data_IF_064744579680
#
_entry.id   IF_064744579680
#
_cell.length_a   1.000
_cell.length_b   1.000
_cell.length_c   1.000
_cell.angle_alpha   90.00
_cell.angle_beta   90.00
_cell.angle_gamma   90.00
#
_symmetry.space_group_name_H-M   'P 1'
#
loop_
_entity.id
_entity.type
_entity.pdbx_description
1 polymer ?
#
# COMPACT_ATOMS: atom_id res chain seq x y z
N UNK A 1 -9.76 13.83 23.38
CA UNK A 1 -8.92 14.17 23.14
C UNK A 1 -8.59 15.20 22.20
N UNK A 2 -6.62 16.45 22.49
CA UNK A 2 -6.36 17.34 21.31
C UNK A 2 -5.31 17.48 21.75
N UNK A 3 -4.39 18.10 20.85
CA UNK A 3 -2.95 18.22 20.61
C UNK A 3 -3.05 19.28 20.07
N UNK A 4 -2.07 20.41 20.88
CA UNK A 4 -1.94 21.63 20.37
C UNK A 4 -3.44 22.47 20.02
N UNK A 5 -4.67 21.79 20.97
CA UNK A 5 -5.62 22.49 20.65
C UNK A 5 -6.52 21.88 19.55
N UNK A 6 -5.87 21.21 18.92
CA UNK A 6 -6.21 20.56 17.49
C UNK A 6 -7.62 19.02 18.18
N UNK A 7 -8.67 19.00 18.06
CA UNK A 7 -9.54 17.92 18.56
C UNK A 7 -9.00 16.63 17.40
N UNK A 8 -8.81 15.53 17.77
CA UNK A 8 -7.99 14.14 17.23
C UNK A 8 -9.68 13.31 16.84
N UNK A 9 -9.80 12.92 15.77
CA UNK A 9 -10.73 11.80 15.42
C UNK A 9 -10.35 10.16 16.56
N UNK A 10 -10.69 10.36 17.21
CA UNK A 10 -10.78 8.89 17.97
C UNK A 10 -11.22 7.78 17.60
N UNK A 11 -10.55 6.36 17.36
CA UNK A 11 -11.21 5.29 16.91
C UNK A 11 -12.22 4.42 17.68
N UNK A 12 -13.22 4.50 16.36
CA UNK A 12 -14.39 4.00 16.97
C UNK A 12 -13.99 2.15 17.68
N UNK A 13 -15.00 2.43 18.72
CA UNK A 13 -14.89 0.97 18.89
C UNK A 13 -15.20 -0.20 17.88
N UNK A 14 -15.92 0.12 16.95
CA UNK A 14 -16.14 -1.10 16.12
C UNK A 14 -16.08 -0.40 14.83
N UNK A 15 -15.31 -0.80 13.75
CA UNK A 15 -14.72 -0.01 12.58
C UNK A 15 -15.48 -0.61 11.32
N UNK A 16 -16.00 0.01 10.69
CA UNK A 16 -17.43 -0.24 9.93
C UNK A 16 -16.90 0.49 8.34
N UNK A 17 -16.14 1.40 8.19
CA UNK A 17 -15.63 2.13 7.57
C UNK A 17 -14.55 2.66 7.22
N UNK A 18 -13.89 2.09 6.15
CA UNK A 18 -12.32 2.16 5.98
C UNK A 18 -11.75 2.81 4.64
N UNK A 19 -11.17 3.96 4.73
CA UNK A 19 -10.70 4.47 3.38
C UNK A 19 -9.22 3.35 3.25
N UNK A 20 -8.70 3.31 2.30
CA UNK A 20 -7.97 2.55 1.86
C UNK A 20 -7.16 3.32 0.61
N UNK A 21 -5.71 4.10 0.89
CA UNK A 21 -5.00 4.53 0.09
C UNK A 21 -3.74 4.18 -0.02
N UNK A 22 -2.35 4.56 -1.47
CA UNK A 22 -1.38 4.38 -0.91
C UNK A 22 -0.71 5.17 -2.38
N UNK A 23 0.52 5.40 -2.41
CA UNK A 23 1.37 5.92 -3.74
C UNK A 23 1.38 7.38 -3.98
N UNK A 24 0.68 8.20 -2.33
CA UNK A 24 0.13 9.10 -2.62
C UNK A 24 1.35 10.25 -3.43
N UNK A 25 2.41 10.19 -3.09
CA UNK A 25 3.36 11.43 -2.79
C UNK A 25 3.40 11.97 -5.03
N UNK A 26 4.62 12.89 -5.22
CA UNK A 26 4.09 13.22 -6.41
C UNK A 26 6.07 12.55 -7.04
N UNK A 27 5.79 12.07 -7.84
CA UNK A 27 7.37 11.60 -8.50
C UNK A 27 7.78 12.53 -9.65
N UNK A 28 9.10 12.65 -8.41
CA UNK A 28 10.39 13.61 -9.06
C UNK A 28 11.45 12.73 -9.07
N UNK A 29 11.88 11.87 -10.01
CA UNK A 29 13.31 10.58 -9.89
C UNK A 29 13.82 10.98 -11.24
N UNK A 30 15.04 11.31 -10.86
CA UNK A 30 16.05 11.69 -11.87
C UNK A 30 16.46 9.98 -12.68
N UNK A 31 16.94 9.57 -11.78
CA UNK A 31 17.55 7.96 -12.47
C UNK A 31 16.07 7.37 -13.04
N UNK A 32 14.82 7.85 -13.47
CA UNK A 32 13.67 7.05 -14.07
C UNK A 32 13.54 8.11 -15.46
N UNK A 33 14.07 9.73 -15.20
CA UNK A 33 13.35 10.73 -15.89
C UNK A 33 12.22 11.01 -15.79
N UNK A 34 11.20 11.00 -15.04
CA UNK A 34 10.04 10.90 -14.62
C UNK A 34 9.93 11.67 -13.71
N UNK A 35 9.19 12.45 -14.13
CA UNK A 35 8.96 14.20 -13.64
C UNK A 35 7.69 14.60 -13.36
N UNK A 36 6.88 14.53 -13.13
CA UNK A 36 5.34 14.35 -12.48
C UNK A 36 5.06 16.32 -12.70
N UNK A 37 3.96 16.34 -12.95
CA UNK A 37 3.59 18.06 -12.72
C UNK A 37 3.16 18.30 -11.39
N UNK A 38 3.96 18.01 -10.40
CA UNK A 38 3.53 18.35 -9.28
C UNK A 38 3.16 19.64 -8.82
N UNK A 39 2.78 20.60 -9.43
CA UNK A 39 2.05 21.30 -8.94
C UNK A 39 0.66 21.87 -9.68
N UNK A 40 0.58 20.80 -10.92
CA UNK A 40 -0.84 20.32 -11.04
C UNK A 40 -2.35 19.49 -10.57
N UNK A 41 -3.08 20.11 -10.56
CA UNK A 41 -3.89 19.24 -9.47
C UNK A 41 -4.91 18.14 -10.37
N UNK A 42 -4.71 18.08 -11.58
CA UNK A 42 -4.91 17.23 -12.52
C UNK A 42 -4.30 16.61 -12.98
N UNK A 43 -2.78 16.61 -12.51
CA UNK A 43 -1.37 15.39 -12.50
C UNK A 43 -0.68 15.14 -11.46
N UNK A 44 -1.20 15.60 -10.23
CA UNK A 44 -1.09 15.45 -9.11
C UNK A 44 -2.13 15.35 -8.16
N UNK A 45 -3.33 14.39 -8.06
CA UNK A 45 -4.75 14.75 -7.36
C UNK A 45 -4.73 14.52 -5.92
N UNK A 46 -4.06 14.68 -5.09
CA UNK A 46 -3.85 13.51 -4.30
C UNK A 46 -4.89 14.73 -2.91
N UNK A 47 -4.66 15.54 -3.12
CA UNK A 47 -5.62 16.72 -2.03
C UNK A 47 -6.86 16.37 -2.58
N UNK A 48 -7.10 16.49 -4.08
CA UNK A 48 -8.75 16.12 -4.51
C UNK A 48 -9.11 14.44 -4.04
N UNK A 49 -8.72 13.43 -3.91
CA UNK A 49 -8.70 12.34 -3.38
C UNK A 49 -9.12 12.79 -2.15
N UNK A 50 -7.68 13.14 -1.11
CA UNK A 50 -8.17 13.09 0.17
C UNK A 50 -9.62 14.19 0.99
N UNK A 51 -9.46 15.17 0.16
CA UNK A 51 -11.10 15.55 0.32
C UNK A 51 -12.14 14.82 0.10
N UNK A 52 -11.73 14.12 -0.85
CA UNK A 52 -13.33 13.14 -1.11
C UNK A 52 -13.66 11.76 -0.21
N UNK A 53 -11.96 11.70 0.42
CA UNK A 53 -12.45 10.27 1.09
C UNK A 53 -12.70 10.62 2.02
N UNK A 54 -11.80 12.22 2.14
CA UNK A 54 -12.35 12.33 4.13
C UNK A 54 -14.44 12.86 3.84
N UNK A 55 -14.91 13.10 2.65
CA UNK A 55 -16.31 13.90 2.80
C UNK A 55 -17.08 11.66 2.85
N UNK A 56 -16.57 11.21 2.65
CA UNK A 56 -17.11 9.66 2.86
C UNK A 56 -17.21 9.52 4.28
N UNK A 57 -16.47 9.94 5.11
CA UNK A 57 -16.56 10.05 6.96
C UNK A 57 -16.27 8.79 6.98
N UNK A 58 -15.02 8.38 6.90
CA UNK A 58 -14.34 7.15 7.18
C UNK A 58 -14.30 6.97 8.81
N UNK A 59 -14.36 5.51 9.09
CA UNK A 59 -13.81 5.42 10.76
C UNK A 59 -12.23 5.01 11.09
N UNK A 60 -11.55 4.74 9.65
CA UNK A 60 -9.78 4.56 9.93
C UNK A 60 -9.88 4.83 8.23
N UNK A 61 -8.66 5.24 8.35
CA UNK A 61 -7.81 5.23 6.95
C UNK A 61 -6.39 4.33 7.09
N UNK A 62 -6.51 3.22 6.03
CA UNK A 62 -5.00 2.52 5.77
C UNK A 62 -4.44 3.42 5.09
N UNK A 63 -3.38 3.70 4.77
CA UNK A 63 -2.37 3.74 4.13
C UNK A 63 -1.25 2.82 3.93
N UNK A 64 -1.08 2.18 2.43
CA UNK A 64 -0.38 1.04 2.27
C UNK A 64 0.81 1.59 1.82
N UNK A 65 1.55 2.75 2.47
CA UNK A 65 3.06 3.02 2.17
C UNK A 65 3.10 3.49 1.04
N UNK A 66 4.67 4.36 0.98
CA UNK A 66 5.21 4.85 0.00
C UNK A 66 4.38 6.77 -0.16
N UNK A 67 4.77 7.45 0.56
CA UNK A 67 4.41 8.47 0.72
C UNK A 67 4.91 10.08 0.38
N UNK A 68 6.38 10.10 0.04
CA UNK A 68 7.56 10.49 -0.22
C UNK A 68 8.17 10.50 -1.64
N UNK A 69 7.82 11.09 -2.33
CA UNK A 69 8.48 10.84 -3.81
C UNK A 69 9.03 11.94 -5.02
N UNK A 70 9.39 12.78 -4.08
CA UNK A 70 9.95 14.20 -4.56
C UNK A 70 10.92 13.90 -4.20
N UNK A 71 12.03 12.95 -5.09
CA UNK A 71 13.53 12.35 -4.44
C UNK A 71 14.43 13.24 -4.92
N UNK A 72 14.52 13.97 -5.99
CA UNK A 72 15.11 14.79 -7.07
C UNK A 72 14.58 15.83 -7.09
N UNK A 73 15.57 16.88 -7.68
CA UNK A 73 15.16 18.22 -8.03
C UNK A 73 14.32 18.11 -9.39
N UNK A 74 13.34 19.15 -9.87
CA UNK A 74 12.89 18.97 -10.96
C UNK A 74 13.96 19.10 -12.47
N UNK A 75 13.55 18.70 -13.34
CA UNK A 75 14.63 18.60 -14.38
C UNK A 75 14.91 19.89 -15.24
N UNK A 76 16.01 20.51 -15.19
CA UNK A 76 16.22 21.70 -15.81
C UNK A 76 15.07 22.09 -17.04
N UNK A 77 14.57 22.93 -17.36
CA UNK A 77 14.01 23.41 -18.20
C UNK A 77 12.23 22.89 -18.34
N UNK A 78 12.39 22.09 -17.46
CA UNK A 78 10.95 21.67 -17.28
C UNK A 78 9.81 22.08 -16.22
N UNK A 79 9.17 23.51 -17.15
CA UNK A 79 7.93 23.86 -16.21
C UNK A 79 7.06 23.37 -15.59
N UNK A 80 7.01 22.00 -15.82
CA UNK A 80 5.68 21.43 -15.17
C UNK A 80 6.08 21.10 -13.99
N UNK A 81 7.03 20.95 -13.35
CA UNK A 81 7.40 20.42 -12.28
C UNK A 81 8.52 21.43 -11.31
N UNK A 82 8.70 23.06 -12.08
CA UNK A 82 9.16 23.85 -12.02
C UNK A 82 9.11 24.71 -10.03
N UNK A 83 9.91 24.43 -9.25
CA UNK A 83 9.82 25.36 -8.10
C UNK A 83 9.26 24.09 -7.12
N UNK A 84 9.39 22.62 -7.20
CA UNK A 84 8.50 22.05 -6.37
C UNK A 84 9.60 21.94 -5.65
N UNK A 85 9.20 21.79 -3.97
CA UNK A 85 10.25 20.91 -2.93
C UNK A 85 10.69 19.85 -3.56
N UNK A 86 11.76 19.13 -3.16
CA UNK A 86 12.32 18.14 -2.98
C UNK A 86 13.88 17.70 -1.85
N UNK A 87 13.67 16.46 -1.97
CA UNK A 87 14.68 15.83 -1.23
C UNK A 87 13.57 15.30 -0.31
N UNK A 88 14.69 14.97 0.92
CA UNK A 88 13.94 13.93 2.45
C UNK A 88 13.47 15.25 3.55
N UNK A 89 13.32 16.54 3.33
CA UNK A 89 13.30 17.35 3.98
C UNK A 89 11.47 17.60 4.30
N UNK A 90 11.45 18.47 5.77
CA UNK A 90 9.90 18.49 6.25
C UNK A 90 9.24 19.55 4.57
N UNK A 91 9.60 20.13 4.19
CA UNK A 91 9.25 20.68 2.87
C UNK A 91 8.37 19.76 1.96
N UNK A 92 9.05 18.84 1.51
CA UNK A 92 8.92 17.65 0.58
C UNK A 92 8.21 16.96 1.34
N UNK A 93 8.37 16.42 2.58
CA UNK A 93 6.69 15.40 3.57
C UNK A 93 5.55 16.35 3.15
N UNK A 94 5.63 17.46 3.65
CA UNK A 94 4.44 18.55 3.72
C UNK A 94 3.83 19.05 2.46
N UNK A 95 4.38 18.73 1.31
CA UNK A 95 3.96 18.57 0.28
C UNK A 95 3.50 17.54 -0.14
N UNK A 96 3.81 16.50 0.00
CA UNK A 96 3.17 15.01 -0.75
C UNK A 96 2.49 14.31 0.55
N UNK A 97 2.48 14.40 1.52
CA UNK A 97 1.22 13.84 2.25
C UNK A 97 0.45 14.93 3.18
N UNK A 98 1.70 15.96 4.45
CA UNK A 98 0.36 16.54 4.82
C UNK A 98 -0.30 17.64 4.60
N UNK A 99 -0.28 18.63 3.94
CA UNK A 99 -0.94 19.53 3.27
C UNK A 99 -2.19 18.97 2.65
N UNK A 100 -1.66 18.28 1.40
CA UNK A 100 -2.55 17.66 0.49
C UNK A 100 -3.78 16.46 1.00
N UNK A 101 -2.92 15.84 2.50
CA UNK A 101 -3.73 14.88 3.32
C UNK A 101 -4.54 16.04 4.19
N UNK A 102 -4.56 16.58 4.84
CA UNK A 102 -4.97 17.62 5.86
C UNK A 102 -6.41 17.33 6.21
N UNK A 103 -7.39 17.21 4.85
CA UNK A 103 -8.98 16.66 5.20
C UNK A 103 -8.81 15.04 5.78
N UNK A 104 -8.47 14.14 5.24
CA UNK A 104 -8.04 13.21 5.53
C UNK A 104 -7.65 12.99 7.16
N UNK A 105 -6.43 13.37 7.19
CA UNK A 105 -5.87 13.28 8.36
C UNK A 105 -7.08 13.98 9.79
N UNK A 106 -7.59 15.08 9.50
CA UNK A 106 -8.89 15.60 10.06
C UNK A 106 -10.22 14.71 10.71
N UNK A 107 -10.35 14.03 9.16
CA UNK A 107 -11.85 13.24 9.32
C UNK A 107 -11.51 11.76 10.34
N UNK A 108 -10.66 10.96 10.38
CA UNK A 108 -10.29 9.42 11.12
C UNK A 108 -8.56 9.42 11.27
N UNK A 109 -8.51 8.57 12.05
CA UNK A 109 -7.12 7.89 11.94
C UNK A 109 -6.73 7.13 11.60
N UNK A 110 -5.31 6.95 11.46
CA UNK A 110 -4.62 6.16 10.17
C UNK A 110 -3.77 5.28 10.96
N UNK A 111 -3.90 4.13 10.32
CA UNK A 111 -2.97 2.56 10.05
C UNK A 111 -2.32 3.37 8.96
N UNK A 112 -0.97 3.54 9.40
CA UNK A 112 0.27 3.68 8.22
C UNK A 112 1.41 2.40 8.11
N UNK A 113 1.48 1.72 6.63
CA UNK A 113 2.31 0.99 6.48
C UNK A 113 3.33 1.63 5.84
N UNK A 114 4.63 1.56 6.01
CA UNK A 114 5.98 1.51 5.23
C UNK A 114 6.18 1.21 3.92
N UNK A 115 6.34 2.47 3.45
CA UNK A 115 6.37 1.71 1.90
C UNK A 115 8.03 1.70 1.44
N UNK A 116 8.98 1.24 0.33
CA UNK A 116 10.22 1.15 -0.27
C UNK A 116 10.85 2.69 -0.19
N UNK A 117 9.82 3.61 -0.32
CA UNK A 117 9.98 5.30 -0.05
C UNK A 117 10.61 5.96 1.09
N UNK A 118 9.91 4.81 1.83
CA UNK A 118 10.53 5.63 3.68
C UNK A 118 11.48 4.34 3.77
N UNK A 119 12.14 4.03 3.22
CA UNK A 119 13.32 3.40 3.66
C UNK A 119 14.80 4.00 4.20
N UNK A 120 15.70 3.58 4.65
CA UNK A 120 16.45 4.44 5.29
C UNK A 120 17.33 5.64 4.29
N UNK A 121 17.43 4.06 3.30
CA UNK A 121 18.37 5.09 1.98
C UNK A 121 17.64 6.36 1.49
N UNK A 122 16.40 6.76 1.83
CA UNK A 122 15.59 7.75 1.19
C UNK A 122 14.59 8.25 2.31
N UNK A 123 13.29 8.33 2.05
CA UNK A 123 12.88 9.09 2.83
C UNK A 123 12.53 8.26 5.08
N UNK A 124 13.40 7.32 4.74
CA UNK A 124 13.26 6.69 6.39
C UNK A 124 13.26 7.78 7.61
N UNK A 125 13.88 8.74 7.60
CA UNK A 125 14.28 9.69 8.66
C UNK A 125 12.96 10.61 8.56
N UNK A 126 12.22 10.96 8.29
CA UNK A 126 10.76 11.33 8.22
C UNK A 126 9.60 10.20 8.44
N UNK A 127 9.82 8.97 8.23
CA UNK A 127 9.22 8.32 8.40
C UNK A 127 8.89 7.76 10.11
N UNK A 128 10.05 7.60 10.62
CA UNK A 128 11.16 7.28 11.85
C UNK A 128 9.87 8.94 12.89
N UNK A 129 9.74 9.60 12.41
CA UNK A 129 9.95 10.72 13.21
C UNK A 129 8.67 11.44 12.97
N UNK A 130 7.43 10.72 11.69
CA UNK A 130 6.48 11.49 11.54
C UNK A 130 5.23 10.77 11.42
N UNK A 131 5.12 8.95 11.20
CA UNK A 131 4.84 8.74 11.14
C UNK A 131 4.21 7.37 12.05
N UNK A 132 5.89 6.44 12.20
CA UNK A 132 5.89 5.17 12.60
C UNK A 132 4.95 5.20 14.27
N UNK A 133 3.88 4.52 14.39
CA UNK A 133 3.18 4.90 15.94
C UNK A 133 3.60 4.63 17.37
N UNK A 134 5.28 3.87 16.87
CA UNK A 134 6.17 3.40 18.12
C UNK A 134 6.87 4.51 18.66
N UNK A 135 7.27 4.47 19.57
CA UNK A 135 8.15 5.11 20.24
C UNK A 135 9.98 4.89 19.53
N UNK A 136 10.49 6.01 19.08
CA UNK A 136 11.74 5.90 18.49
C UNK A 136 12.95 5.01 19.01
N UNK A 137 13.05 4.23 18.87
CA UNK A 137 14.35 3.38 19.23
C UNK A 137 15.28 3.88 19.22
N UNK A 138 16.85 3.30 19.82
CA UNK A 138 17.94 3.91 19.16
C UNK A 138 18.79 3.34 17.82
N UNK A 139 19.44 4.06 17.36
CA UNK A 139 19.50 3.73 15.81
C UNK A 139 18.35 2.84 15.06
N UNK A 140 18.03 3.30 15.37
CA UNK A 140 16.44 3.62 14.04
C UNK A 140 15.66 4.79 13.52
N UNK A 141 16.68 5.64 13.77
CA UNK A 141 16.15 7.11 13.13
C UNK A 141 16.61 7.48 11.57
N UNK A 142 17.13 6.37 11.54
CA UNK A 142 17.68 6.59 9.71
C UNK A 142 18.90 8.04 9.79
N UNK A 143 19.47 8.29 10.67
CA UNK A 143 20.52 9.14 10.77
C UNK A 143 22.00 8.79 10.09
N UNK A 144 22.17 7.67 10.85
CA UNK A 144 23.75 6.96 10.11
C UNK A 144 23.13 5.63 9.55
N UNK A 145 24.33 5.75 8.00
CA UNK A 145 23.85 4.50 7.04
C UNK A 145 24.34 3.13 7.85
N UNK A 146 25.28 3.04 8.73
CA UNK A 146 26.19 1.71 9.21
C UNK A 146 24.70 1.24 10.15
N UNK A 147 23.29 2.26 10.96
CA UNK A 147 22.49 1.55 11.49
C UNK A 147 21.20 1.29 10.10
N UNK A 148 21.19 1.11 9.29
CA UNK A 148 20.03 0.75 7.76
C UNK A 148 19.48 -0.33 8.32
N UNK A 149 20.52 -1.26 8.39
CA UNK A 149 19.68 -2.58 8.79
C UNK A 149 19.19 -2.45 10.17
N UNK A 150 19.11 -1.56 10.93
CA UNK A 150 17.98 -1.71 11.82
C UNK A 150 16.96 -0.31 11.53
N UNK A 151 16.89 0.37 10.93
CA UNK A 151 16.27 0.99 10.29
C UNK A 151 15.33 0.76 9.25
N UNK A 152 15.51 0.33 8.84
CA UNK A 152 14.99 -0.35 7.82
C UNK A 152 13.91 -1.54 7.79
N UNK A 153 14.02 -2.38 9.40
CA UNK A 153 12.95 -3.01 10.05
C UNK A 153 11.94 -2.66 11.08
N UNK A 154 11.16 -3.33 11.32
CA UNK A 154 9.75 -3.17 12.18
C UNK A 154 9.00 -4.23 12.21
N UNK A 155 9.08 -4.55 13.66
CA UNK A 155 8.48 -5.73 13.75
C UNK A 155 6.69 -5.70 13.64
N UNK A 156 5.78 -6.43 12.67
CA UNK A 156 4.33 -6.49 12.28
C UNK A 156 3.59 -6.25 13.90
N UNK A 157 2.62 -5.49 13.84
CA UNK A 157 1.62 -5.01 14.91
C UNK A 157 0.21 -5.14 14.43
N UNK A 158 -0.50 -5.61 15.41
CA UNK A 158 -2.15 -5.46 15.07
C UNK A 158 -3.12 -4.39 15.45
N UNK A 159 -4.08 -3.97 14.77
CA UNK A 159 -4.94 -3.01 15.00
C UNK A 159 -6.04 -3.57 15.25
N UNK A 160 -6.69 -3.36 16.28
CA UNK A 160 -8.06 -4.26 16.53
C UNK A 160 -9.54 -3.38 15.51
N UNK A 161 -9.97 -3.96 14.96
CA UNK A 161 -11.10 -3.03 14.41
C UNK A 161 -12.90 -3.46 15.10
N UNK A 162 -12.76 -4.06 16.07
CA UNK A 162 -14.02 -4.71 16.86
C UNK A 162 -14.67 -5.64 16.08
N UNK A 163 -15.11 -6.46 17.27
CA UNK A 163 -16.00 -8.12 16.33
C UNK A 163 -15.00 -8.93 15.92
N UNK A 164 -14.02 -8.90 16.72
CA UNK A 164 -12.74 -10.02 16.87
C UNK A 164 -11.86 -9.51 15.13
N UNK A 165 -12.25 -8.68 14.27
CA UNK A 165 -11.33 -8.42 13.42
C UNK A 165 -10.27 -7.35 13.44
N UNK A 166 -9.58 -7.65 12.77
CA UNK A 166 -8.42 -7.05 13.06
C UNK A 166 -7.51 -6.54 11.67
N UNK A 167 -5.97 -5.83 11.74
CA UNK A 167 -5.15 -5.72 10.17
C UNK A 167 -4.08 -5.91 11.21
N UNK A 168 -2.92 -6.45 10.59
CA UNK A 168 -1.67 -6.81 11.10
C UNK A 168 -1.10 -6.09 10.06
N UNK A 169 -0.14 -4.62 10.36
CA UNK A 169 0.77 -4.04 9.53
C UNK A 169 2.19 -4.96 9.98
N UNK A 170 2.45 -5.01 8.39
CA UNK A 170 3.20 -5.90 8.13
C UNK A 170 4.50 -4.94 7.40
N UNK A 171 5.70 -4.78 7.80
CA UNK A 171 6.81 -3.87 7.21
C UNK A 171 7.25 -5.09 6.46
N UNK A 172 7.61 -4.67 5.29
CA UNK A 172 7.67 -5.71 3.96
C UNK A 172 8.59 -4.82 2.88
N UNK A 173 8.88 -3.36 3.72
CA UNK A 173 9.47 -2.67 2.29
C UNK A 173 10.71 -2.84 1.89
N UNK A 174 11.33 -3.57 2.52
CA UNK A 174 12.71 -3.40 2.26
C UNK A 174 12.75 -5.02 1.42
N UNK A 175 11.83 -5.81 1.01
CA UNK A 175 11.56 -6.62 -0.36
C UNK A 175 11.78 -6.23 -1.50
N UNK A 176 13.08 -6.87 -2.12
CA UNK A 176 13.11 -6.71 -3.52
C UNK A 176 12.33 -7.42 -4.72
N UNK A 177 12.50 -7.71 -5.83
CA UNK A 177 11.60 -8.67 -6.53
C UNK A 177 12.10 -9.65 -7.07
N UNK A 178 13.16 -9.58 -6.26
CA UNK A 178 14.44 -11.56 -6.52
C UNK A 178 13.94 -11.56 -5.37
N UNK A 179 14.07 -13.48 -5.67
CA UNK A 179 14.08 -13.94 -4.29
C UNK A 179 14.98 -13.81 -3.24
N UNK A 180 15.13 -13.47 -1.86
CA UNK A 180 16.16 -13.46 -1.09
C UNK A 180 16.60 -14.66 -0.81
N UNK A 181 18.41 -14.40 -0.57
CA UNK A 181 19.09 -15.67 -0.19
C UNK A 181 19.22 -15.76 0.83
N UNK A 182 19.33 -16.77 1.56
CA UNK A 182 19.75 -17.08 2.78
C UNK A 182 20.76 -16.40 3.93
N UNK A 183 21.48 -15.77 3.02
CA UNK A 183 22.61 -15.08 3.63
C UNK A 183 22.55 -13.49 2.92
N UNK A 184 21.10 -13.30 2.73
CA UNK A 184 20.96 -11.67 2.46
C UNK A 184 20.36 -11.32 4.44
N UNK A 185 21.01 -9.90 4.80
CA UNK A 185 20.57 -9.16 5.76
C UNK A 185 18.95 -9.31 6.28
N UNK A 186 18.36 -8.78 5.00
CA UNK A 186 16.96 -8.71 5.22
C UNK A 186 16.72 -10.35 5.08
N UNK A 187 16.84 -11.40 5.31
CA UNK A 187 16.27 -12.92 5.39
C UNK A 187 15.61 -12.94 6.67
N UNK A 188 16.72 -12.78 7.70
CA UNK A 188 16.21 -13.14 8.96
C UNK A 188 14.88 -12.36 9.95
N UNK A 189 15.23 -10.63 9.53
CA UNK A 189 14.01 -9.99 9.59
C UNK A 189 12.63 -10.06 9.18
N UNK A 190 13.05 -10.83 7.72
CA UNK A 190 11.89 -11.24 7.04
C UNK A 190 11.04 -12.99 8.07
N UNK A 191 11.95 -13.43 8.37
CA UNK A 191 11.85 -14.97 8.97
C UNK A 191 11.00 -14.41 10.02
N UNK A 192 11.56 -13.26 11.27
CA UNK A 192 11.10 -12.94 11.98
C UNK A 192 9.62 -12.24 12.02
N UNK A 193 9.27 -11.19 11.14
CA UNK A 193 8.14 -10.58 10.39
C UNK A 193 7.23 -12.13 10.30
N UNK A 194 7.36 -13.24 9.36
CA UNK A 194 6.52 -14.17 9.06
C UNK A 194 5.92 -14.47 10.66
N UNK A 195 6.67 -14.94 11.36
CA UNK A 195 6.52 -15.53 12.88
C UNK A 195 5.64 -14.47 13.44
N UNK A 196 6.03 -13.52 13.40
CA UNK A 196 5.32 -12.58 14.35
C UNK A 196 3.47 -12.34 14.05
N UNK A 197 3.88 -12.00 12.16
CA UNK A 197 2.40 -12.39 11.39
C UNK A 197 1.31 -13.74 12.22
N UNK A 198 2.05 -14.51 12.12
CA UNK A 198 1.84 -15.82 12.29
C UNK A 198 1.20 -15.89 13.79
N UNK A 199 2.18 -15.60 14.75
CA UNK A 199 1.47 -15.47 15.85
C UNK A 199 0.18 -14.38 16.00
N UNK A 200 0.24 -13.04 15.52
CA UNK A 200 -0.64 -12.18 16.03
C UNK A 200 -1.98 -12.99 15.11
N UNK A 201 -1.89 -13.26 13.68
CA UNK A 201 -2.87 -13.65 13.03
C UNK A 201 -3.60 -14.84 13.91
N UNK A 202 -3.82 -15.50 15.01
CA UNK A 202 -4.52 -16.40 15.78
C UNK A 202 -5.46 -15.97 16.75
N UNK A 203 -5.38 -14.04 17.22
CA UNK A 203 -6.23 -13.55 17.67
C UNK A 203 -7.17 -13.13 17.11
N UNK A 204 -7.67 -12.83 15.77
CA UNK A 204 -8.27 -12.44 15.20
C UNK A 204 -9.33 -13.68 14.46
N UNK A 205 -10.63 -13.52 14.33
CA UNK A 205 -11.81 -14.37 14.08
C UNK A 205 -11.88 -13.71 12.20
N UNK A 206 -11.07 -12.26 12.11
CA UNK A 206 -10.92 -12.06 10.50
C UNK A 206 -9.83 -11.01 10.77
N UNK A 207 -8.81 -11.45 9.58
CA UNK A 207 -7.74 -10.92 9.83
C UNK A 207 -7.62 -10.45 8.09
N UNK A 208 -7.11 -8.86 8.05
CA UNK A 208 -6.08 -8.82 7.38
C UNK A 208 -4.88 -8.17 7.36
N UNK A 209 -4.22 -8.53 6.38
CA UNK A 209 -2.64 -7.70 6.09
C UNK A 209 -2.68 -6.19 5.53
N UNK A 210 -1.72 -5.64 6.29
CA UNK A 210 -1.64 -4.52 5.47
C UNK A 210 -0.26 -4.97 5.22
N UNK A 211 0.64 -4.55 4.04
CA UNK A 211 1.94 -4.52 3.49
C UNK A 211 1.87 -3.68 2.15
N UNK A 212 2.87 -3.01 2.36
CA UNK A 212 3.26 -2.18 1.19
C UNK A 212 3.73 -2.69 0.02
N UNK A 213 4.52 -3.61 0.01
CA UNK A 213 4.88 -4.87 -0.88
C UNK A 213 3.94 -6.17 -1.42
N UNK A 214 2.97 -6.12 -2.80
CA UNK A 214 2.21 -6.72 -2.68
C UNK A 214 2.73 -8.48 -2.68
N UNK A 215 1.54 -9.35 -2.27
CA UNK A 215 2.25 -11.28 -2.01
C UNK A 215 1.80 -11.57 -3.22
N UNK A 216 0.35 -11.54 -3.61
CA UNK A 216 0.00 -12.11 -5.17
C UNK A 216 0.04 -11.07 -6.38
N UNK A 217 0.69 -10.56 -6.25
CA UNK A 217 -0.41 -8.86 -6.81
C UNK A 217 0.43 -9.04 -8.31
N UNK A 218 0.30 -8.54 -9.26
CA UNK A 218 0.55 -8.78 -10.74
C UNK A 218 1.42 -7.02 -10.96
N UNK A 219 2.62 -7.51 -11.52
CA UNK A 219 3.14 -6.01 -12.39
C UNK A 219 3.02 -6.17 -13.61
N UNK A 220 3.64 -5.23 -14.84
CA UNK A 220 3.19 -5.81 -16.02
C UNK A 220 4.63 -4.55 -17.28
N UNK A 221 5.09 -5.38 -17.26
CA UNK A 221 6.29 -4.39 -18.62
C UNK A 221 6.14 -4.61 -19.85
N UNK A 222 6.03 -3.54 -20.58
CA UNK A 222 6.46 -3.61 -21.88
C UNK A 222 7.75 -3.14 -22.61
N UNK A 223 8.33 -4.28 -23.41
CA UNK A 223 9.56 -4.26 -24.09
C UNK A 223 9.66 -4.70 -25.73
N UNK A 224 9.34 -3.20 -26.63
CA UNK A 224 9.16 -3.58 -28.28
C UNK A 224 7.95 -3.51 -28.56
N UNK A 225 6.70 -3.45 -27.66
CA UNK A 225 5.63 -3.30 -27.76
C UNK A 225 5.10 -5.05 -27.10
N UNK A 226 5.55 -5.50 -26.77
CA UNK A 226 5.36 -7.04 -26.18
C UNK A 226 5.24 -6.63 -24.55
N UNK A 227 4.19 -6.94 -24.00
CA UNK A 227 3.56 -6.78 -22.11
C UNK A 227 3.63 -8.04 -21.99
N UNK A 228 4.68 -8.24 -20.89
CA UNK A 228 5.03 -9.16 -20.05
C UNK A 228 4.92 -8.72 -18.72
N UNK A 229 4.08 -10.45 -17.93
CA UNK A 229 3.16 -10.39 -17.18
C UNK A 229 4.21 -10.79 -15.77
N UNK A 230 4.92 -10.32 -14.64
CA UNK A 230 5.72 -10.70 -13.57
C UNK A 230 4.69 -10.68 -12.16
N UNK A 231 5.28 -11.36 -11.27
CA UNK A 231 4.75 -11.29 -9.65
C UNK A 231 5.38 -9.98 -9.40
N UNK A 232 4.78 -9.14 -8.10
CA UNK A 232 5.35 -7.77 -8.19
C UNK A 232 6.37 -7.74 -7.29
N UNK A 233 6.26 -8.82 -6.14
CA UNK A 233 7.42 -9.04 -5.39
C UNK A 233 7.99 -10.62 -4.82
N UNK A 234 8.58 -10.92 -5.70
CA UNK A 234 8.90 -12.34 -5.32
C UNK A 234 9.94 -12.46 -3.87
N UNK A 235 10.56 -11.63 -3.97
CA UNK A 235 11.70 -11.77 -2.52
C UNK A 235 11.58 -11.59 -0.96
N UNK A 236 10.28 -11.05 -0.77
CA UNK A 236 9.39 -11.62 0.61
C UNK A 236 8.74 -12.88 0.29
N UNK A 237 7.96 -13.63 -0.51
CA UNK A 237 7.21 -15.04 -0.87
C UNK A 237 8.87 -15.89 -1.15
N UNK A 238 9.83 -15.60 -1.58
CA UNK A 238 10.78 -17.01 -1.33
C UNK A 238 11.49 -16.89 0.33
N UNK A 239 10.99 -15.88 1.11
CA UNK A 239 11.31 -16.17 2.64
C UNK A 239 10.50 -16.94 3.27
N UNK A 240 9.39 -16.26 2.85
CA UNK A 240 8.28 -16.77 4.02
C UNK A 240 7.67 -18.53 3.40
N UNK A 241 8.03 -18.91 2.17
CA UNK A 241 7.92 -20.27 1.59
C UNK A 241 8.70 -21.19 2.48
N UNK A 242 9.75 -20.54 2.84
CA UNK A 242 10.57 -21.72 3.79
C UNK A 242 10.17 -21.82 5.00
N UNK A 243 9.45 -21.15 5.74
CA UNK A 243 8.51 -21.50 6.61
C UNK A 243 7.05 -22.00 6.93
N UNK A 244 6.61 -21.87 5.26
CA UNK A 244 5.07 -21.98 5.23
C UNK A 244 5.00 -22.38 3.93
N UNK A 245 4.82 -23.50 3.24
CA UNK A 245 4.65 -23.57 1.56
C UNK A 245 3.40 -23.09 1.21
N UNK A 246 2.08 -22.62 1.50
CA UNK A 246 1.32 -21.81 1.54
C UNK A 246 1.09 -20.18 1.64
N UNK A 247 3.05 -19.84 1.78
CA UNK A 247 3.33 -18.43 1.60
C UNK A 247 2.51 -17.19 2.88
N UNK A 248 1.43 -17.72 3.47
CA UNK A 248 0.48 -17.07 4.42
C UNK A 248 -0.45 -17.87 5.04
N UNK A 249 -0.29 -17.57 6.53
CA UNK A 249 -0.54 -18.53 7.73
C UNK A 249 -2.84 -18.70 7.16
N UNK A 250 -3.01 -20.08 6.94
CA UNK A 250 -4.52 -19.71 6.85
C UNK A 250 -5.52 -18.69 7.60
N UNK A 251 -4.94 -18.45 8.63
CA UNK A 251 -5.75 -17.19 9.38
C UNK A 251 -6.28 -16.14 8.48
N UNK A 252 -5.03 -15.37 7.92
CA UNK A 252 -4.98 -14.42 6.83
C UNK A 252 -6.20 -14.55 6.25
N UNK A 253 -7.43 -13.34 5.81
CA UNK A 253 -8.30 -13.41 4.93
C UNK A 253 -8.47 -12.40 4.11
N UNK A 254 -7.53 -11.33 4.36
CA UNK A 254 -6.73 -10.08 2.98
C UNK A 254 -6.07 -9.06 2.98
N UNK A 255 -5.58 -9.58 1.75
CA UNK A 255 -4.20 -8.43 1.84
C UNK A 255 -5.11 -7.63 1.06
N UNK A 256 -3.99 -6.38 1.87
CA UNK A 256 -4.31 -4.90 1.05
C UNK A 256 -2.51 -4.41 0.79
N UNK A 257 -2.57 -3.80 -0.49
CA UNK A 257 -1.33 -3.26 -0.37
C UNK A 257 -1.21 -1.90 -1.81
N UNK A 258 0.16 -1.65 -1.59
CA UNK A 258 0.40 -0.25 -2.81
C UNK A 258 1.67 -0.90 -3.75
N UNK A 259 2.26 0.10 -4.21
CA UNK A 259 3.83 -0.37 -4.47
C UNK A 259 3.33 0.13 -6.47
N UNK A 260 2.52 -1.00 -6.80
CA UNK A 260 2.17 -1.51 -8.28
C UNK A 260 1.10 0.11 -8.37
N UNK A 261 1.77 1.02 -9.46
CA UNK A 261 0.68 2.03 -9.54
C UNK A 261 -0.37 2.52 -9.86
N UNK A 262 -1.14 1.78 -9.71
CA UNK A 262 -2.84 0.97 -10.14
C UNK A 262 -3.50 0.28 -9.03
N UNK A 263 -4.83 0.62 -9.35
CA UNK A 263 -6.26 -0.94 -8.33
C UNK A 263 -5.76 -1.97 -9.31
N UNK A 264 -5.93 -3.25 -8.21
CA UNK A 264 -5.94 -4.47 -8.61
C UNK A 264 -6.76 -5.09 -7.48
N UNK A 265 -7.08 -5.94 -7.90
CA UNK A 265 -7.89 -7.18 -6.97
C UNK A 265 -7.47 -8.50 -7.59
N UNK A 266 -6.91 -9.44 -7.32
CA UNK A 266 -6.86 -11.25 -7.36
C UNK A 266 -7.71 -12.02 -5.93
N UNK A 267 -8.30 -13.06 -6.65
CA UNK A 267 -9.09 -13.78 -5.70
C UNK A 267 -8.48 -14.97 -6.27
N UNK A 268 -8.23 -16.10 -4.77
CA UNK A 268 -8.18 -17.30 -5.60
C UNK A 268 -9.31 -18.34 -5.25
N UNK A 269 -9.39 -19.89 -5.64
CA UNK A 269 -10.43 -20.48 -5.80
C UNK A 269 -10.62 -20.90 -3.85
N UNK A 270 -9.23 -21.26 -3.42
CA UNK A 270 -9.17 -21.93 -1.92
C UNK A 270 -8.49 -21.47 -0.68
N UNK A 271 -7.11 -21.65 -1.22
CA UNK A 271 -5.59 -21.83 -0.71
C UNK A 271 -5.41 -20.64 0.07
N UNK A 272 -5.43 -19.47 -1.26
CA UNK A 272 -4.98 -18.45 -0.55
C UNK A 272 -5.52 -16.87 -0.24
N UNK A 273 -5.45 -16.18 0.19
CA UNK A 273 -6.60 -14.88 0.68
C UNK A 273 -6.62 -14.26 -0.27
N UNK A 274 -7.58 -13.49 -0.66
CA UNK A 274 -7.32 -12.41 -1.82
C UNK A 274 -6.69 -11.31 -1.48
N UNK A 275 -6.54 -10.44 -2.45
CA UNK A 275 -5.80 -9.38 -2.15
C UNK A 275 -6.13 -8.12 -3.20
N UNK A 276 -5.94 -6.99 -2.84
CA UNK A 276 -5.68 -5.22 -2.89
C UNK A 276 -4.74 -4.65 -3.36
N UNK A 277 -4.30 -4.16 -4.71
CA UNK A 277 -3.42 -3.08 -4.26
C UNK A 277 -3.99 -1.55 -5.15
N UNK A 278 -3.63 -0.64 -4.11
CA UNK A 278 -4.62 0.15 -3.52
C UNK A 278 -3.21 1.64 -4.08
N UNK A 279 -2.36 1.36 -4.76
CA UNK A 279 -1.23 2.25 -5.37
C UNK A 279 -1.86 3.73 -6.32
N UNK A 280 -2.37 4.08 -6.33
CA UNK A 280 -3.49 4.88 -7.51
C UNK A 280 -3.80 5.96 -6.90
N UNK A 281 -2.68 6.55 -5.51
CA UNK A 281 -3.85 7.79 -5.07
C UNK A 281 -2.78 8.98 -4.93
N UNK A 282 -1.66 8.88 -5.96
CA UNK A 282 -1.33 10.27 -6.06
C UNK A 282 0.23 10.41 -7.17
N UNK A 283 0.90 9.08 -7.04
CA UNK A 283 2.04 9.29 -7.86
C UNK A 283 2.26 8.91 -9.10
N UNK A 284 2.63 9.27 -10.58
CA UNK A 284 2.67 9.09 -11.62
C UNK A 284 2.61 7.48 -11.82
N UNK A 285 1.33 6.87 -12.22
CA UNK A 285 0.73 5.98 -12.56
C UNK A 285 1.47 4.95 -13.45
N UNK A 286 1.55 3.68 -13.29
CA UNK A 286 1.48 2.37 -14.14
C UNK A 286 1.01 2.67 -15.19
N UNK A 287 1.50 2.71 -17.05
CA UNK A 287 0.59 3.31 -17.91
C UNK A 287 0.73 1.92 -18.61
N UNK A 288 1.28 0.73 -18.44
CA UNK A 288 1.05 -0.70 -19.28
C UNK A 288 -0.17 -0.91 -18.28
N UNK A 289 -1.02 -1.55 -19.93
CA UNK A 289 -2.39 -1.95 -19.35
C UNK A 289 -1.97 -3.36 -19.15
N UNK A 290 -3.02 -3.69 -18.28
CA UNK A 290 -3.27 -5.38 -17.69
C UNK A 290 -4.65 -5.63 -18.43
N UNK A 291 -4.39 -7.17 -18.79
CA UNK A 291 -5.08 -7.85 -19.13
C UNK A 291 -6.93 -7.77 -18.92
N UNK A 292 -7.70 -7.56 -19.31
CA UNK A 292 -8.85 -8.23 -18.59
C UNK A 292 -9.25 -9.42 -18.32
N UNK A 293 -8.79 -10.28 -18.64
CA UNK A 293 -8.41 -11.99 -18.40
C UNK A 293 -7.06 -12.69 -18.04
N UNK A 294 -6.08 -12.94 -17.09
CA UNK A 294 -5.59 -13.57 -17.06
C UNK A 294 -5.06 -14.62 -17.87
N UNK A 295 -3.63 -14.85 -18.51
CA UNK A 295 -3.17 -16.21 -19.42
C UNK A 295 -3.47 -17.15 -18.61
N UNK A 296 -3.80 -18.12 -19.22
CA UNK A 296 -4.16 -19.75 -18.53
C UNK A 296 -2.72 -20.10 -17.83
N UNK A 297 -2.43 -20.39 -16.81
CA UNK A 297 -1.50 -21.21 -16.31
C UNK A 297 -0.56 -19.91 -15.29
N UNK A 298 -1.12 -18.96 -15.55
CA UNK A 298 -0.45 -18.02 -14.69
C UNK A 298 -0.41 -18.36 -12.91
N UNK A 299 0.58 -18.62 -12.49
CA UNK A 299 0.58 -18.77 -10.83
C UNK A 299 1.00 -17.63 -10.38
N UNK A 300 0.16 -16.99 -9.67
CA UNK A 300 0.49 -15.88 -8.57
C UNK A 300 0.67 -16.09 -6.72
N UNK A 301 0.62 -17.36 -6.85
CA UNK A 301 1.23 -18.26 -5.80
C UNK A 301 1.50 -20.09 -5.85
N UNK A 302 2.32 -20.43 -4.83
CA UNK A 302 2.37 -21.64 -4.75
C UNK A 302 1.19 -22.59 -5.02
N UNK A 303 1.58 -23.16 -6.35
CA UNK A 303 0.68 -24.16 -7.11
C UNK A 303 -1.13 -24.01 -6.97
N UNK A 304 -1.36 -22.41 -7.24
CA UNK A 304 -2.65 -22.41 -7.63
C UNK A 304 -2.77 -20.38 -8.35
N UNK A 305 -3.59 -21.09 -9.38
CA UNK A 305 -3.92 -20.07 -10.22
C UNK A 305 -5.15 -18.86 -9.59
N UNK A 306 -5.19 -17.45 -9.97
CA UNK A 306 -6.32 -16.95 -9.34
C UNK A 306 -8.07 -17.23 -10.30
N UNK A 307 -8.65 -17.15 -9.61
CA UNK A 307 -10.19 -17.85 -10.23
C UNK A 307 -10.92 -15.89 -10.74
N UNK A 308 -10.21 -15.17 -9.94
CA UNK A 308 -11.03 -13.52 -9.71
C UNK A 308 -9.98 -12.72 -10.23
N UNK A 309 -10.01 -11.99 -10.66
CA UNK A 309 -9.05 -10.65 -11.49
C UNK A 309 -9.79 -9.32 -11.68
N UNK A 310 -9.62 -8.28 -11.15
CA UNK A 310 -10.44 -6.99 -11.53
C UNK A 310 -9.14 -5.92 -11.58
N UNK A 311 -8.64 -4.93 -12.74
CA UNK A 311 -7.56 -4.09 -12.08
C UNK A 311 -8.08 -2.76 -13.00
N UNK A 312 -7.99 -1.70 -12.57
CA UNK A 312 -7.75 -0.53 -13.36
C UNK A 312 -6.11 0.68 -13.16
N UNK A 313 -6.34 0.67 -14.48
CA UNK A 313 -4.95 1.51 -14.95
C UNK A 313 -4.89 2.68 -15.35
N UNK A 314 -4.23 3.67 -15.08
CA UNK A 314 -4.60 4.96 -15.46
C UNK A 314 -5.37 5.53 -15.37
N UNK A 315 -6.06 5.43 -13.75
CA UNK A 315 -7.34 6.53 -13.34
C UNK A 315 -6.77 6.47 -11.95
N UNK A 316 -6.14 7.98 -11.92
CA UNK A 316 -6.32 8.18 -9.66
C UNK A 316 -7.92 7.97 -9.19
N UNK A 317 -7.30 7.01 -7.73
CA UNK A 317 -8.63 7.33 -7.03
C UNK A 317 -8.01 7.36 -5.35
N UNK A 318 -9.33 6.05 -4.97
CA UNK A 318 -8.90 5.96 -3.91
C UNK A 318 -10.39 3.97 -3.33
N UNK A 319 -9.34 3.38 -2.62
CA UNK A 319 -10.82 2.14 -2.31
C UNK A 319 -11.36 2.73 -0.66
N UNK A 320 -12.82 2.06 -1.03
CA UNK A 320 -13.70 2.15 0.63
C UNK A 320 -13.72 0.46 0.68
N UNK A 321 -13.92 0.17 1.94
CA UNK A 321 -14.12 -0.54 2.85
C UNK A 321 -15.67 -0.31 3.28
N UNK A 322 -16.60 -1.01 3.46
CA UNK A 322 -17.69 -1.22 4.13
C UNK A 322 -17.87 -2.38 5.04
N UNK A 323 -17.74 -3.14 6.09
CA UNK A 323 -18.09 -3.96 6.53
C UNK A 323 -19.65 -4.19 6.54
N UNK A 324 -20.03 -5.53 5.89
CA UNK A 324 -21.15 -6.25 5.99
C UNK A 324 -21.54 -7.41 6.44
N UNK A 325 -20.67 -7.64 7.45
CA UNK A 325 -20.63 -8.88 8.63
C UNK A 325 -19.82 -9.39 8.63
N UNK A 326 -19.26 -10.15 10.03
CA UNK A 326 -18.44 -10.51 10.88
C UNK A 326 -17.22 -11.06 9.70
N UNK A 327 -17.51 -11.66 8.29
CA UNK A 327 -16.59 -12.32 7.50
C UNK A 327 -16.58 -11.31 6.14
N UNK A 328 -17.28 -10.55 5.92
CA UNK A 328 -17.79 -9.80 4.93
C UNK A 328 -17.63 -8.24 4.46
N UNK A 329 -17.13 -7.69 3.62
CA UNK A 329 -17.07 -6.37 3.30
C UNK A 329 -17.33 -6.33 2.04
N UNK A 330 -17.82 -4.66 1.22
CA UNK A 330 -18.06 -4.59 0.25
C UNK A 330 -16.90 -3.25 0.19
N UNK A 331 -16.41 -3.43 -1.32
CA UNK A 331 -15.16 -2.91 -1.57
C UNK A 331 -15.89 -1.88 -2.48
N UNK A 332 -15.30 -0.84 -2.66
CA UNK A 332 -15.63 0.18 -3.33
C UNK A 332 -14.51 1.33 -4.49
N UNK A 333 -14.31 1.33 -5.53
CA UNK A 333 -13.36 2.15 -6.00
C UNK A 333 -13.77 3.33 -7.27
N UNK A 334 -12.98 3.91 -6.18
CA UNK A 334 -13.69 5.58 -6.30
C UNK A 334 -12.56 6.45 -7.31
N UNK A 335 -12.75 7.03 -8.50
CA UNK A 335 -12.16 7.91 -8.95
C UNK A 335 -12.45 9.39 -8.45
N UNK A 336 -11.46 10.18 -9.13
CA UNK A 336 -11.02 11.82 -8.97
C UNK A 336 -12.25 12.50 -8.76
N UNK A 337 -13.66 12.14 -9.45
CA UNK A 337 -14.44 12.71 -9.78
C UNK A 337 -15.43 12.62 -8.47
N UNK A 338 -15.42 11.58 -7.48
CA UNK A 338 -15.89 11.04 -6.67
C UNK A 338 -17.26 9.82 -6.80
N UNK A 339 -16.92 9.38 -8.19
CA UNK A 339 -17.87 8.27 -9.10
C UNK A 339 -17.78 6.80 -8.67
N UNK A 340 -18.01 6.24 -8.47
CA UNK A 340 -17.47 4.83 -7.93
C UNK A 340 -17.33 4.29 -9.41
N UNK A 341 -16.38 3.73 -9.97
CA UNK A 341 -15.92 2.89 -10.89
C UNK A 341 -15.59 1.54 -11.20
N UNK A 342 -15.98 0.93 -9.98
CA UNK A 342 -16.17 -0.68 -9.53
C UNK A 342 -16.23 -1.29 -7.69
N UNK A 343 -17.24 -2.01 -7.77
CA UNK A 343 -17.43 -2.52 -6.98
C UNK A 343 -17.45 -4.09 -6.41
N UNK A 344 -16.72 -4.62 -5.62
CA UNK A 344 -16.26 -5.96 -5.18
C UNK A 344 -16.70 -6.27 -3.92
N UNK A 345 -17.27 -7.59 -3.52
CA UNK A 345 -18.30 -8.32 -2.48
C UNK A 345 -16.73 -8.72 -1.86
N UNK A 346 -16.32 -9.11 -0.65
CA UNK A 346 -15.34 -9.58 -0.15
C UNK A 346 -16.30 -10.69 1.11
N UNK A 347 -15.59 -12.08 0.82
CA UNK A 347 -16.55 -13.01 2.03
C UNK A 347 -15.23 -14.06 2.30
N UNK A 348 -14.99 -14.25 3.64
CA UNK A 348 -14.09 -14.74 3.82
C UNK A 348 -12.94 -14.39 3.35
N UNK A 349 -11.90 -15.60 2.70
CA UNK A 349 -10.89 -15.14 1.75
C UNK A 349 -10.94 -15.00 0.33
N UNK A 350 -12.22 -14.85 0.04
CA UNK A 350 -12.36 -14.61 -1.38
C UNK A 350 -13.27 -13.14 -1.47
N UNK A 351 -13.00 -12.61 -2.75
CA UNK A 351 -13.53 -11.33 -3.46
C UNK A 351 -13.83 -11.89 -4.99
N UNK A 352 -15.12 -10.84 -5.29
CA UNK A 352 -15.65 -10.92 -6.55
C UNK A 352 -16.38 -9.52 -6.98
N UNK A 353 -15.35 -9.06 -8.02
CA UNK A 353 -15.55 -7.80 -8.66
C UNK A 353 -16.24 -7.37 -9.75
N UNK A 354 -17.46 -6.47 -9.87
CA UNK A 354 -18.33 -6.45 -10.54
C UNK A 354 -17.89 -6.25 -12.09
N UNK A 355 -16.48 -5.58 -12.29
CA UNK A 355 -15.88 -5.25 -13.50
C UNK A 355 -14.63 -6.48 -13.98
N UNK A 356 -14.42 -6.74 -14.40
CA UNK A 356 -12.93 -7.81 -15.19
C UNK A 356 -12.01 -6.53 -15.43
N UNK A 357 -12.28 -5.27 -15.81
CA UNK A 357 -11.17 -4.01 -15.96
C UNK A 357 -11.96 -2.73 -16.16
N UNK A 358 -11.49 -2.01 -15.12
CA UNK A 358 -12.41 -0.32 -15.44
C UNK A 358 -11.88 0.43 -16.67
N UNK A 359 -12.32 0.18 -17.35
CA UNK A 359 -12.46 1.51 -18.07
C UNK A 359 -11.41 2.88 -18.24
N UNK A 360 -10.50 3.08 -18.83
CA UNK A 360 -10.19 4.05 -18.69
C UNK A 360 -10.70 5.68 -18.89
#
# INVERSE_FOLDING_TARGET
MSIAERPLALPARHIRRIVVIGDTGCRLKASEKAYQACNDPARYPFARIAALAASWRPQLVVHVGDYLYRENPCADGNDACAGSPWGYGWDAWNADLFAPGAPLFAAAPWVVVRGNHENCARAGQGWWRLLDPRPLEPRRDCNDADDDGVGDASRPYAVPLGDGAQIIVADLANAGDKPTPASDPRFGPFEASYLEIRRLAQTGAYTFIATHKPIFGLAATETDGDVTLHPATAGITSVFETLDPDILPKTIDVVLSGHVHLWEQVSFPARYPTQFITGFSGTEEDVVSLPAELPPGLSLAPGESPDGFSSWVGGFGYMTLERRGQKSWSAKVWNISGRVVDRCFIHQRRSRCHQRRVGR
#
